data_IF_992339766743
#
_entry.id   IF_992339766743
#
_cell.length_a   1.000
_cell.length_b   1.000
_cell.length_c   1.000
_cell.angle_alpha   90.00
_cell.angle_beta   90.00
_cell.angle_gamma   90.00
#
_symmetry.space_group_name_H-M   'P 1'
#
loop_
_entity.id
_entity.type
_entity.pdbx_description
1 polymer ?
#
# COMPACT_ATOMS: atom_id res chain seq x y z
N UNK A 1 58.57 -31.95 38.62
CA UNK A 1 56.94 -31.28 38.66
C UNK A 1 56.37 -31.73 40.58
N UNK A 2 55.94 -30.80 40.84
CA UNK A 2 55.54 -30.82 42.30
C UNK A 2 54.18 -31.85 42.34
N UNK A 3 54.08 -32.40 43.11
CA UNK A 3 51.93 -32.93 43.40
C UNK A 3 51.27 -31.65 43.63
N UNK A 4 51.37 -30.31 44.36
CA UNK A 4 51.25 -29.22 44.83
C UNK A 4 50.59 -28.84 43.28
N UNK A 5 50.71 -28.60 42.56
CA UNK A 5 50.43 -27.96 41.41
C UNK A 5 49.90 -28.56 40.26
N UNK A 6 49.77 -30.16 40.47
CA UNK A 6 48.86 -31.13 39.68
C UNK A 6 47.54 -31.00 40.48
N UNK A 7 47.39 -31.11 41.48
CA UNK A 7 46.45 -30.75 42.57
C UNK A 7 45.49 -29.51 42.35
N UNK A 8 46.47 -28.01 42.45
CA UNK A 8 45.82 -26.85 41.94
C UNK A 8 45.24 -26.93 40.81
N UNK A 9 46.32 -27.39 39.75
CA UNK A 9 45.34 -27.62 38.37
C UNK A 9 43.99 -28.55 38.46
N UNK A 10 43.95 -29.20 38.77
CA UNK A 10 42.65 -30.31 38.99
C UNK A 10 41.43 -29.37 39.58
N UNK A 11 41.97 -28.69 40.84
CA UNK A 11 41.04 -28.19 41.32
C UNK A 11 40.39 -26.60 40.72
N UNK A 12 41.31 -26.27 40.03
CA UNK A 12 40.75 -25.03 38.99
C UNK A 12 39.94 -25.82 37.92
N UNK A 13 40.12 -26.79 37.46
CA UNK A 13 39.38 -27.32 36.45
C UNK A 13 38.09 -27.89 36.70
N UNK A 14 38.19 -28.67 38.50
CA UNK A 14 36.63 -28.74 39.06
C UNK A 14 36.05 -27.45 39.22
N UNK A 15 36.40 -26.38 39.04
CA UNK A 15 36.01 -25.26 39.39
C UNK A 15 34.78 -24.48 38.39
N UNK A 16 36.10 -24.59 37.18
CA UNK A 16 35.37 -24.27 35.85
C UNK A 16 34.59 -25.23 35.55
N UNK A 17 34.41 -25.94 35.50
CA UNK A 17 33.57 -27.55 35.24
C UNK A 17 31.87 -27.10 36.08
N UNK A 18 32.02 -27.02 37.06
CA UNK A 18 31.21 -26.63 38.18
C UNK A 18 30.59 -25.44 37.49
N UNK A 19 31.53 -24.16 37.68
CA UNK A 19 30.56 -22.69 37.23
C UNK A 19 29.98 -23.03 35.78
N UNK A 20 30.57 -23.55 34.99
CA UNK A 20 29.79 -23.78 33.72
C UNK A 20 28.30 -24.44 33.56
N UNK A 21 28.65 -25.49 34.30
CA UNK A 21 27.65 -26.42 34.98
C UNK A 21 26.30 -25.44 35.27
N UNK A 22 26.59 -24.85 35.95
CA UNK A 22 25.64 -23.77 36.79
C UNK A 22 25.25 -22.84 35.54
N UNK A 23 26.01 -22.53 35.03
CA UNK A 23 25.68 -21.67 33.95
C UNK A 23 24.41 -22.18 32.97
N UNK A 24 24.53 -23.56 32.61
CA UNK A 24 23.93 -24.32 31.88
C UNK A 24 22.62 -24.47 32.51
N UNK A 25 22.37 -24.79 33.95
CA UNK A 25 21.28 -25.08 34.45
C UNK A 25 20.82 -23.26 34.50
N UNK A 26 21.36 -22.23 34.81
CA UNK A 26 20.75 -20.95 34.83
C UNK A 26 19.76 -20.97 33.15
N UNK A 27 20.74 -21.00 31.99
CA UNK A 27 20.27 -20.81 30.97
C UNK A 27 18.82 -21.85 30.59
N UNK A 28 19.11 -22.71 31.17
CA UNK A 28 17.99 -24.02 31.67
C UNK A 28 16.82 -23.17 32.04
N UNK A 29 16.38 -22.92 33.26
CA UNK A 29 15.88 -22.03 34.02
C UNK A 29 15.52 -21.02 33.09
N UNK A 30 16.13 -19.80 32.79
CA UNK A 30 15.38 -18.98 31.83
C UNK A 30 14.82 -19.28 30.36
N UNK A 31 15.39 -20.41 30.00
CA UNK A 31 14.37 -20.82 28.88
C UNK A 31 13.04 -21.76 29.20
N UNK A 32 13.11 -21.91 30.53
CA UNK A 32 12.13 -22.65 30.82
C UNK A 32 11.01 -21.56 31.92
N UNK A 33 11.49 -20.25 31.77
CA UNK A 33 10.96 -18.99 32.38
C UNK A 33 10.21 -18.39 30.96
N UNK A 34 10.64 -18.69 30.06
CA UNK A 34 10.63 -17.78 28.96
C UNK A 34 9.48 -18.62 28.51
N UNK A 35 9.88 -20.29 28.09
CA UNK A 35 8.36 -21.10 27.53
C UNK A 35 7.30 -20.86 28.47
N UNK A 36 7.48 -20.55 29.77
CA UNK A 36 5.57 -20.51 30.08
C UNK A 36 5.38 -18.99 30.35
N UNK A 37 6.13 -17.67 30.05
CA UNK A 37 5.77 -16.65 29.74
C UNK A 37 4.89 -16.72 27.99
N UNK A 38 5.64 -17.71 27.28
CA UNK A 38 5.27 -17.81 25.80
C UNK A 38 3.58 -18.34 26.05
N UNK A 39 3.42 -19.54 27.00
CA UNK A 39 2.46 -20.27 27.39
C UNK A 39 1.39 -19.19 27.71
N UNK A 40 1.60 -18.61 28.41
CA UNK A 40 0.73 -17.33 29.46
C UNK A 40 -0.11 -16.54 28.42
N UNK A 41 1.04 -15.64 27.40
CA UNK A 41 0.61 -15.44 26.56
C UNK A 41 -0.10 -16.05 25.09
N UNK A 42 0.06 -16.82 24.91
CA UNK A 42 -0.66 -17.99 24.00
C UNK A 42 -1.87 -18.18 24.72
N UNK A 43 -2.01 -18.38 26.11
CA UNK A 43 -3.84 -18.45 26.11
C UNK A 43 -4.85 -16.92 26.65
N UNK A 44 -3.86 -16.03 26.84
CA UNK A 44 -4.41 -14.62 26.72
C UNK A 44 -4.72 -14.63 25.18
N UNK A 45 -4.03 -15.07 23.93
CA UNK A 45 -4.48 -14.73 22.97
C UNK A 45 -5.54 -15.56 22.58
N UNK A 46 -5.75 -16.94 22.65
CA UNK A 46 -6.98 -17.51 23.11
C UNK A 46 -8.36 -17.03 23.71
N UNK A 47 -7.96 -16.42 24.97
CA UNK A 47 -9.26 -15.71 25.33
C UNK A 47 -9.37 -14.41 24.51
N UNK A 48 -8.52 -14.06 24.13
CA UNK A 48 -9.22 -12.70 23.13
C UNK A 48 -9.53 -12.98 22.09
N UNK A 49 -9.42 -14.02 21.65
CA UNK A 49 -9.75 -14.55 20.41
C UNK A 49 -11.71 -14.94 20.07
N UNK A 50 -11.69 -15.41 21.71
CA UNK A 50 -13.37 -16.23 22.28
C UNK A 50 -14.39 -14.99 22.40
N UNK A 51 -13.58 -13.71 22.95
CA UNK A 51 -14.11 -12.80 23.26
C UNK A 51 -14.81 -11.49 22.19
N UNK A 52 -13.59 -11.60 20.99
CA UNK A 52 -14.11 -10.92 19.74
C UNK A 52 -15.05 -11.94 19.12
N UNK A 53 -14.90 -13.49 19.41
CA UNK A 53 -16.57 -14.39 18.24
C UNK A 53 -17.90 -13.66 19.27
N UNK A 54 -17.40 -14.07 20.44
CA UNK A 54 -18.51 -13.38 21.80
C UNK A 54 -19.02 -11.97 20.83
N UNK A 55 -18.43 -11.13 21.24
CA UNK A 55 -18.55 -9.60 20.49
C UNK A 55 -18.98 -9.59 18.87
N UNK A 56 -18.68 -10.46 18.20
CA UNK A 56 -19.05 -10.51 17.11
C UNK A 56 -20.37 -11.39 17.24
N UNK A 57 -20.46 -11.88 17.70
CA UNK A 57 -22.15 -12.50 17.84
C UNK A 57 -22.88 -11.38 18.15
N UNK A 58 -22.84 -11.03 19.25
CA UNK A 58 -23.51 -9.85 20.34
C UNK A 58 -23.58 -8.81 18.67
N UNK A 59 -22.72 -8.17 17.83
CA UNK A 59 -23.22 -7.28 16.62
C UNK A 59 -23.94 -7.36 15.68
N UNK A 60 -23.67 -9.00 15.32
CA UNK A 60 -25.00 -9.26 14.34
C UNK A 60 -26.15 -9.78 14.77
N UNK A 61 -26.57 -10.10 16.12
CA UNK A 61 -27.49 -10.35 16.92
C UNK A 61 -28.42 -8.64 17.00
N UNK A 62 -27.54 -7.70 17.54
CA UNK A 62 -27.95 -6.29 17.45
C UNK A 62 -28.43 -5.42 15.89
N UNK A 63 -27.20 -6.13 15.06
CA UNK A 63 -27.86 -5.50 13.47
C UNK A 63 -29.04 -5.91 12.80
N UNK A 64 -29.22 -7.78 12.69
CA UNK A 64 -30.64 -8.35 12.81
C UNK A 64 -31.86 -7.61 13.32
N UNK A 65 -31.87 -7.69 14.83
CA UNK A 65 -32.45 -6.73 15.83
C UNK A 65 -33.05 -5.63 15.28
N UNK A 66 -32.37 -4.28 15.09
CA UNK A 66 -32.27 -3.05 14.05
C UNK A 66 -33.16 -3.46 13.05
N UNK A 67 -32.52 -4.04 12.05
CA UNK A 67 -32.73 -4.25 10.69
C UNK A 67 -34.63 -4.71 10.56
N UNK A 68 -34.73 -5.84 11.75
CA UNK A 68 -35.96 -6.14 11.92
C UNK A 68 -37.29 -5.01 12.60
N UNK A 69 -36.55 -4.47 13.38
CA UNK A 69 -37.44 -2.95 13.79
C UNK A 69 -37.81 -1.83 12.92
N UNK A 70 -36.99 -1.97 11.30
CA UNK A 70 -37.27 -0.86 10.87
C UNK A 70 -37.79 -1.42 9.71
N UNK A 71 -38.00 -2.77 9.29
CA UNK A 71 -38.75 -3.65 8.82
C UNK A 71 -40.18 -3.35 9.22
N UNK A 72 -40.17 -3.32 10.73
CA UNK A 72 -41.72 -3.38 11.07
C UNK A 72 -42.41 -1.65 11.11
N UNK A 73 -41.32 -0.67 11.44
CA UNK A 73 -42.16 0.80 11.14
C UNK A 73 -42.50 0.62 9.76
N UNK A 74 -41.96 0.40 8.43
CA UNK A 74 -42.12 0.25 7.51
C UNK A 74 -43.37 -0.83 6.53
N UNK A 75 -43.79 -1.67 7.40
CA UNK A 75 -44.91 -2.41 7.16
C UNK A 75 -46.55 -2.22 7.44
N UNK A 76 -47.42 -2.44 7.30
CA UNK A 76 -48.77 -2.33 7.14
C UNK A 76 -49.33 -2.92 8.81
N UNK A 77 -49.51 -1.84 9.84
CA UNK A 77 -49.91 -2.28 10.98
C UNK A 77 -50.93 -3.79 11.27
N UNK A 78 -51.40 -4.04 10.32
CA UNK A 78 -52.27 -5.06 10.07
C UNK A 78 -51.78 -6.49 9.73
N UNK A 79 -50.25 -6.32 8.73
CA UNK A 79 -49.54 -7.42 8.68
C UNK A 79 -48.56 -7.60 9.68
N UNK A 80 -47.99 -6.77 11.02
CA UNK A 80 -46.78 -6.94 11.56
C UNK A 80 -46.82 -7.98 12.45
N UNK A 81 -48.62 -8.63 13.17
CA UNK A 81 -48.61 -9.75 13.69
C UNK A 81 -48.52 -11.04 12.64
N UNK A 82 -48.43 -11.17 11.68
CA UNK A 82 -48.16 -12.21 10.82
C UNK A 82 -46.87 -12.24 10.19
N UNK A 83 -46.18 -11.05 10.62
CA UNK A 83 -44.65 -10.57 10.17
C UNK A 83 -43.95 -11.65 11.49
N UNK A 84 -44.33 -10.97 12.40
CA UNK A 84 -43.64 -11.29 14.21
C UNK A 84 -44.25 -12.77 14.12
N UNK A 85 -45.07 -13.08 13.93
CA UNK A 85 -45.05 -14.53 14.48
C UNK A 85 -44.23 -15.32 12.93
N UNK A 86 -44.23 -15.44 11.97
CA UNK A 86 -43.33 -15.75 10.80
C UNK A 86 -42.13 -15.99 11.39
N UNK A 87 -41.35 -14.49 11.44
CA UNK A 87 -39.97 -14.28 12.13
C UNK A 87 -39.40 -15.11 13.68
N UNK A 88 -40.37 -15.42 14.29
CA UNK A 88 -40.66 -15.98 15.56
C UNK A 88 -40.30 -17.56 15.39
N UNK A 89 -41.15 -18.33 14.36
CA UNK A 89 -40.92 -19.43 14.68
C UNK A 89 -39.97 -19.78 12.91
N UNK A 90 -39.58 -18.94 12.30
CA UNK A 90 -38.30 -19.19 11.53
C UNK A 90 -37.55 -17.66 11.19
N UNK A 91 -36.68 -17.00 11.74
CA UNK A 91 -36.26 -16.08 11.56
C UNK A 91 -35.63 -16.04 10.16
N UNK A 92 -36.12 -14.88 9.33
CA UNK A 92 -35.67 -14.69 7.84
C UNK A 92 -34.07 -14.89 7.64
N UNK A 93 -33.57 -15.84 7.02
CA UNK A 93 -31.96 -16.00 6.60
C UNK A 93 -32.10 -14.33 5.65
N UNK A 94 -32.60 -13.72 4.89
CA UNK A 94 -32.69 -12.84 3.97
C UNK A 94 -32.08 -11.62 4.66
N UNK A 95 -33.13 -11.36 6.04
CA UNK A 95 -32.11 -10.26 7.46
C UNK A 95 -31.35 -10.82 7.58
N UNK A 96 -30.87 -11.91 7.85
CA UNK A 96 -29.45 -12.08 8.14
C UNK A 96 -28.06 -11.83 7.50
N UNK A 97 -28.44 -12.44 6.49
CA UNK A 97 -27.47 -11.74 5.28
C UNK A 97 -26.98 -10.54 4.83
N UNK A 98 -28.55 -9.48 4.59
CA UNK A 98 -27.72 -8.22 4.70
C UNK A 98 -27.40 -7.94 5.94
N UNK A 99 -27.72 -7.99 7.29
CA UNK A 99 -27.50 -7.55 8.26
C UNK A 99 -25.89 -7.70 8.65
N UNK A 100 -25.20 -9.45 8.02
CA UNK A 100 -23.84 -9.42 7.89
C UNK A 100 -23.34 -8.40 6.82
N UNK A 101 -23.82 -7.90 5.75
CA UNK A 101 -23.44 -7.69 4.76
C UNK A 101 -23.07 -5.99 5.08
N UNK A 102 -24.25 -5.62 5.88
CA UNK A 102 -23.72 -4.18 6.29
C UNK A 102 -22.88 -4.00 7.37
N UNK A 103 -22.76 -5.35 8.83
CA UNK A 103 -21.57 -5.32 9.13
C UNK A 103 -19.84 -4.99 8.81
N UNK A 104 -20.06 -6.16 7.26
CA UNK A 104 -18.52 -6.33 6.55
C UNK A 104 -18.25 -5.23 6.32
N UNK A 105 -19.23 -4.18 5.61
CA UNK A 105 -19.00 -2.86 4.97
C UNK A 105 -18.60 -2.17 6.26
N UNK A 106 -18.87 -1.85 7.40
CA UNK A 106 -18.51 -1.48 8.56
C UNK A 106 -17.32 -2.08 8.83
N UNK A 107 -16.66 -2.80 9.29
CA UNK A 107 -15.64 -3.46 9.28
C UNK A 107 -14.27 -3.13 8.25
N UNK A 108 -14.70 -3.16 7.14
CA UNK A 108 -14.04 -2.75 5.40
C UNK A 108 -13.77 -1.18 6.42
N UNK A 109 -14.45 -0.59 5.71
CA UNK A 109 -14.44 0.83 6.41
C UNK A 109 -13.55 1.19 7.30
N UNK A 110 -13.78 0.52 8.79
CA UNK A 110 -12.36 0.82 9.96
C UNK A 110 -11.54 0.39 9.28
N UNK A 111 -10.76 -0.88 8.66
CA UNK A 111 -10.13 -1.19 8.14
C UNK A 111 -9.11 -0.03 7.15
N UNK A 112 -9.93 0.68 6.00
CA UNK A 112 -9.32 1.22 5.43
C UNK A 112 -8.93 2.62 6.04
N UNK A 113 -9.71 3.24 7.25
CA UNK A 113 -9.50 4.12 7.72
C UNK A 113 -8.33 4.12 8.93
N UNK A 114 -8.20 2.77 9.58
CA UNK A 114 -7.10 2.26 10.63
C UNK A 114 -5.92 2.02 9.21
N UNK A 115 -5.81 1.44 7.85
CA UNK A 115 -4.86 1.64 7.18
C UNK A 115 -4.37 2.79 6.82
N UNK A 116 -5.37 4.15 6.46
CA UNK A 116 -5.11 5.39 6.32
C UNK A 116 -4.32 5.90 7.05
N UNK A 117 -4.58 6.07 8.53
CA UNK A 117 -3.94 6.53 9.07
C UNK A 117 -2.39 6.03 9.67
N UNK A 118 -2.34 4.33 9.50
CA UNK A 118 -0.81 3.79 9.50
C UNK A 118 0.17 4.41 8.62
N UNK A 119 -0.66 4.25 7.35
CA UNK A 119 0.38 4.57 5.83
C UNK A 119 0.67 6.22 5.76
N UNK A 120 -0.15 6.94 6.64
CA UNK A 120 0.60 8.53 6.71
C UNK A 120 1.10 8.82 7.94
N UNK A 121 1.57 7.96 8.89
CA UNK A 121 2.37 7.70 9.54
C UNK A 121 3.57 7.10 9.12
N UNK A 122 3.73 6.62 8.31
CA UNK A 122 4.47 5.76 8.20
C UNK A 122 5.68 6.64 6.84
N UNK A 123 4.60 6.90 6.02
CA UNK A 123 4.98 8.12 5.12
C UNK A 123 5.70 9.40 5.78
N UNK A 124 5.38 10.21 6.70
CA UNK A 124 5.55 11.37 7.28
C UNK A 124 7.05 10.41 7.64
N UNK A 125 7.40 9.05 8.91
CA UNK A 125 8.40 8.94 9.30
C UNK A 125 9.75 8.52 8.22
N UNK A 126 9.27 8.19 7.22
CA UNK A 126 10.18 8.32 5.95
C UNK A 126 10.41 9.08 5.29
N UNK A 127 9.94 10.42 5.14
CA UNK A 127 10.08 11.66 4.82
C UNK A 127 11.09 12.41 5.91
N UNK A 128 10.84 12.16 7.62
CA UNK A 128 11.27 12.62 8.54
C UNK A 128 12.95 12.00 8.59
N UNK A 129 13.42 10.60 7.58
CA UNK A 129 14.36 9.56 7.79
C UNK A 129 15.13 10.02 6.68
N UNK A 130 14.44 11.17 5.20
CA UNK A 130 15.04 11.01 4.43
C UNK A 130 15.56 12.41 4.87
N UNK A 131 14.93 13.85 5.29
CA UNK A 131 15.61 14.78 5.75
C UNK A 131 16.83 14.49 7.48
N UNK A 132 16.13 14.28 7.65
CA UNK A 132 17.38 13.57 8.89
C UNK A 132 19.05 12.87 8.23
N UNK A 133 19.18 11.97 7.07
CA UNK A 133 19.98 11.56 6.37
C UNK A 133 20.92 12.79 5.25
N UNK A 134 20.01 13.66 4.57
CA UNK A 134 20.38 14.80 4.35
C UNK A 134 21.24 15.71 4.89
N UNK A 135 20.11 15.97 5.76
CA UNK A 135 20.72 17.14 6.85
C UNK A 135 22.25 16.50 7.41
N UNK A 136 22.61 15.02 8.03
CA UNK A 136 23.39 14.57 8.16
C UNK A 136 24.62 14.75 7.28
N UNK A 137 24.26 14.69 6.17
CA UNK A 137 25.49 14.58 5.11
C UNK A 137 25.84 15.99 4.84
N UNK A 138 24.80 17.05 5.16
CA UNK A 138 24.96 18.96 4.63
C UNK A 138 25.77 19.01 5.90
N UNK A 139 25.95 18.58 7.06
CA UNK A 139 26.01 19.07 8.91
C UNK A 139 27.94 18.37 8.90
N UNK A 140 28.28 17.77 7.87
CA UNK A 140 29.68 16.67 8.05
C UNK A 140 30.40 17.77 7.88
N UNK A 141 30.38 19.11 6.97
CA UNK A 141 31.24 20.54 6.79
C UNK A 141 30.31 21.48 7.51
N UNK A 142 30.77 21.95 8.43
CA UNK A 142 30.31 23.05 9.21
C UNK A 142 30.01 24.19 8.02
N UNK A 143 29.20 25.08 8.25
CA UNK A 143 28.64 26.43 7.17
C UNK A 143 30.20 27.38 7.00
N UNK A 144 30.88 27.41 7.38
CA UNK A 144 31.76 28.46 7.82
C UNK A 144 32.88 27.86 6.73
N UNK A 145 33.38 26.41 7.28
CA UNK A 145 34.00 26.31 6.53
C UNK A 145 33.56 25.41 4.81
N UNK A 146 31.92 25.20 4.85
CA UNK A 146 31.87 25.18 3.56
C UNK A 146 31.71 26.54 2.44
N UNK A 147 31.89 27.41 3.26
CA UNK A 147 31.64 28.83 2.64
C UNK A 147 33.15 29.07 2.37
N UNK A 148 34.38 28.82 2.81
CA UNK A 148 35.25 28.65 2.43
C UNK A 148 35.67 27.81 1.11
N UNK A 149 35.54 26.57 1.68
CA UNK A 149 35.35 25.80 0.33
C UNK A 149 34.81 26.18 -0.89
N UNK A 150 34.01 26.70 -0.64
CA UNK A 150 33.43 27.32 -2.31
C UNK A 150 33.98 29.04 -2.77
N UNK A 151 34.33 30.01 -1.50
CA UNK A 151 35.21 30.52 -1.87
C UNK A 151 36.37 29.93 -2.88
N UNK A 152 37.66 29.09 -2.39
CA UNK A 152 38.78 28.34 -2.79
C UNK A 152 38.44 28.17 -3.95
N UNK A 153 37.31 27.26 -4.36
CA UNK A 153 36.33 26.82 -5.24
C UNK A 153 36.44 27.61 -6.27
N UNK A 154 35.87 28.92 -6.18
CA UNK A 154 35.34 29.76 -6.67
C UNK A 154 36.51 31.19 -7.33
N UNK A 155 37.40 30.88 -6.38
CA UNK A 155 39.19 31.69 -6.94
C UNK A 155 39.97 30.21 -7.43
N UNK A 156 39.64 29.59 -7.37
CA UNK A 156 40.32 28.52 -8.49
C UNK A 156 39.76 28.21 -9.96
N UNK A 157 38.47 29.07 -9.84
CA UNK A 157 37.60 28.89 -11.75
C UNK A 157 37.92 30.52 -11.77
N UNK A 158 38.15 31.64 -11.15
CA UNK A 158 38.34 32.60 -11.61
C UNK A 158 39.90 33.09 -11.95
N UNK A 159 40.41 32.32 -10.59
CA UNK A 159 42.33 32.51 -11.26
C UNK A 159 42.97 31.77 -11.66
N UNK A 160 41.96 30.46 -12.73
CA UNK A 160 42.15 29.69 -13.53
C UNK A 160 42.13 30.55 -15.08
N UNK A 161 42.86 31.28 -15.41
CA UNK A 161 42.71 32.19 -16.60
C UNK A 161 42.44 31.02 -18.09
N UNK A 162 42.97 30.25 -18.17
CA UNK A 162 42.35 28.97 -18.45
C UNK A 162 42.05 27.43 -17.94
N UNK A 163 40.97 27.44 -17.91
CA UNK A 163 40.47 26.09 -17.69
C UNK A 163 41.35 25.67 -19.17
N UNK A 164 42.30 24.33 -18.21
CA UNK A 164 42.94 23.08 -19.08
C UNK A 164 42.13 23.13 -20.43
N UNK A 165 42.59 22.77 -21.76
CA UNK A 165 41.72 22.38 -22.54
C UNK A 165 41.31 20.86 -22.35
N UNK A 166 41.33 20.22 -21.81
CA UNK A 166 41.06 18.78 -21.45
C UNK A 166 40.03 18.75 -20.32
N UNK A 167 39.87 19.89 -19.76
CA UNK A 167 38.61 19.73 -18.90
C UNK A 167 37.08 20.63 -19.69
N UNK A 168 37.42 21.08 -20.77
CA UNK A 168 36.17 21.95 -21.28
C UNK A 168 35.23 20.65 -21.85
N UNK A 169 35.87 19.87 -22.50
CA UNK A 169 35.09 18.87 -23.07
C UNK A 169 34.32 17.96 -21.80
N UNK A 170 34.78 17.84 -20.93
CA UNK A 170 34.20 16.92 -19.75
C UNK A 170 33.07 17.77 -19.13
N UNK A 171 33.57 19.03 -19.02
CA UNK A 171 32.48 20.15 -18.47
C UNK A 171 30.92 20.29 -19.26
N UNK A 172 31.11 20.09 -20.89
CA UNK A 172 30.35 20.31 -21.86
C UNK A 172 29.66 18.68 -21.79
N UNK A 173 30.55 17.86 -22.00
CA UNK A 173 29.89 16.12 -21.62
C UNK A 173 29.09 16.06 -20.61
N UNK A 174 29.30 16.64 -19.15
CA UNK A 174 29.03 16.39 -17.90
C UNK A 174 27.99 17.52 -18.00
N UNK A 175 27.55 18.76 -18.67
CA UNK A 175 26.35 19.82 -19.00
C UNK A 175 25.35 19.25 -20.14
N UNK A 176 26.12 18.19 -21.39
CA UNK A 176 25.20 17.79 -21.83
C UNK A 176 24.13 16.39 -21.24
N UNK A 177 24.88 15.79 -20.48
CA UNK A 177 23.99 14.34 -19.67
C UNK A 177 22.91 15.06 -18.96
N UNK A 178 23.89 16.33 -18.06
CA UNK A 178 22.67 16.59 -17.02
C UNK A 178 21.29 17.88 -17.66
N UNK A 179 21.60 18.24 -19.25
CA UNK A 179 20.43 18.63 -19.71
C UNK A 179 19.61 17.35 -20.24
N UNK A 180 20.15 16.35 -20.98
CA UNK A 180 19.49 15.11 -20.99
C UNK A 180 18.98 14.61 -20.33
N UNK A 181 19.00 14.54 -18.99
CA UNK A 181 18.10 13.65 -18.15
C UNK A 181 17.25 15.19 -17.52
N UNK A 182 17.74 16.27 -17.32
CA UNK A 182 16.32 17.33 -17.46
C UNK A 182 15.28 17.09 -18.04
N UNK A 183 15.38 17.12 -19.77
CA UNK A 183 14.70 16.69 -20.90
C UNK A 183 13.96 15.33 -20.58
N UNK A 184 14.88 14.02 -19.97
CA UNK A 184 13.67 12.60 -19.66
C UNK A 184 13.26 12.82 -18.36
N UNK A 185 13.22 13.79 -17.97
CA UNK A 185 12.59 14.10 -16.54
C UNK A 185 11.20 14.94 -16.97
N UNK A 186 11.27 16.11 -18.08
CA UNK A 186 10.46 16.86 -18.54
C UNK A 186 9.20 15.72 -19.68
N UNK A 187 10.31 15.04 -20.27
CA UNK A 187 9.27 14.17 -21.38
C UNK A 187 8.50 13.49 -20.19
N UNK A 188 8.65 12.24 -19.35
CA UNK A 188 8.19 12.17 -18.59
C UNK A 188 7.45 12.53 -17.56
N UNK A 189 7.56 13.58 -17.19
CA UNK A 189 6.59 14.37 -16.69
C UNK A 189 5.38 14.76 -17.40
N UNK A 190 5.84 15.26 -18.94
CA UNK A 190 4.62 15.50 -19.70
C UNK A 190 3.95 13.93 -20.16
N UNK A 191 4.52 12.89 -20.09
CA UNK A 191 3.82 11.43 -20.60
C UNK A 191 3.02 11.37 -19.42
N UNK A 192 3.55 11.23 -18.46
CA UNK A 192 2.53 11.47 -16.62
C UNK A 192 1.15 12.56 -17.06
N UNK A 193 1.57 13.87 -17.35
CA UNK A 193 0.51 14.76 -17.69
C UNK A 193 -0.29 14.04 -18.43
N UNK A 194 -0.10 13.96 -19.77
CA UNK A 194 -1.03 13.47 -20.70
C UNK A 194 -2.00 12.18 -20.70
N UNK A 195 -1.73 11.00 -19.49
CA UNK A 195 -2.05 9.90 -19.06
C UNK A 195 -3.22 10.91 -17.61
N UNK A 196 -2.69 11.67 -16.75
CA UNK A 196 -3.53 11.97 -16.26
C UNK A 196 -4.71 13.36 -16.96
N UNK A 197 -4.64 13.09 -18.31
CA UNK A 197 -5.02 14.11 -18.93
C UNK A 197 -6.30 12.95 -19.29
N UNK A 198 -5.70 11.82 -19.96
CA UNK A 198 -6.36 10.87 -20.33
C UNK A 198 -7.72 10.28 -19.35
N UNK A 199 -6.95 10.05 -17.72
CA UNK A 199 -7.98 9.44 -16.90
C UNK A 199 -8.75 10.33 -16.27
N UNK A 200 -8.57 11.93 -16.42
CA UNK A 200 -9.57 13.09 -16.10
C UNK A 200 -10.59 12.94 -17.14
N UNK A 201 -10.63 12.60 -18.31
CA UNK A 201 -11.62 12.57 -19.32
C UNK A 201 -12.41 11.85 -19.14
N UNK A 202 -11.75 10.03 -19.12
CA UNK A 202 -12.71 8.97 -18.58
C UNK A 202 -13.26 9.07 -17.82
N UNK A 203 -12.64 9.55 -16.19
CA UNK A 203 -13.52 9.72 -15.07
C UNK A 203 -14.44 10.75 -15.59
N UNK A 204 -14.53 11.77 -16.06
CA UNK A 204 -16.19 12.64 -15.98
C UNK A 204 -17.18 12.10 -17.20
N UNK A 205 -16.69 11.02 -18.09
CA UNK A 205 -17.00 10.51 -19.26
C UNK A 205 -18.40 9.23 -18.31
N UNK A 206 -17.43 8.59 -17.58
CA UNK A 206 -17.87 7.64 -16.14
C UNK A 206 -19.05 8.10 -15.34
N UNK A 207 -18.62 9.22 -15.16
CA UNK A 207 -19.22 10.33 -14.29
C UNK A 207 -21.17 10.47 -14.59
N UNK A 208 -21.15 10.87 -15.63
CA UNK A 208 -22.12 11.17 -16.68
C UNK A 208 -23.15 9.95 -16.91
N UNK A 209 -22.40 9.15 -16.54
CA UNK A 209 -23.66 7.51 -16.72
C UNK A 209 -24.85 7.45 -15.60
N UNK A 210 -26.16 7.44 -16.32
CA UNK A 210 -27.21 6.91 -15.50
C UNK A 210 -27.45 5.62 -16.06
N UNK A 211 -28.35 5.24 -15.63
CA UNK A 211 -28.95 3.54 -16.39
C UNK A 211 -29.80 4.56 -16.36
N UNK A 212 -30.23 3.79 -18.36
CA UNK A 212 -30.72 3.44 -19.18
C UNK A 212 -29.91 5.02 -20.48
N UNK A 213 -28.88 5.43 -20.10
CA UNK A 213 -28.31 5.99 -21.19
C UNK A 213 -27.75 5.18 -22.62
N UNK A 214 -28.08 5.84 -23.56
CA UNK A 214 -27.35 5.14 -24.49
C UNK A 214 -26.27 5.27 -25.02
N UNK A 215 -25.47 4.18 -25.44
CA UNK A 215 -24.09 3.34 -25.21
C UNK A 215 -22.93 4.61 -26.06
N UNK A 216 -22.28 5.48 -25.45
CA UNK A 216 -21.97 6.51 -26.64
C UNK A 216 -20.41 5.71 -26.95
N UNK A 217 -19.86 5.85 -28.30
CA UNK A 217 -18.44 5.55 -28.58
C UNK A 217 -17.57 6.31 -27.77
N UNK A 218 -17.61 7.44 -27.32
CA UNK A 218 -17.00 7.93 -26.13
C UNK A 218 -16.75 6.94 -24.54
N UNK A 219 -17.87 6.62 -24.49
CA UNK A 219 -17.73 5.87 -23.63
C UNK A 219 -17.66 4.48 -23.77
N UNK A 220 -17.75 3.58 -25.02
CA UNK A 220 -16.57 2.36 -25.11
C UNK A 220 -15.16 2.20 -24.82
N UNK A 221 -14.76 3.75 -25.70
CA UNK A 221 -12.92 4.08 -25.20
C UNK A 221 -12.91 4.51 -24.14
N UNK A 222 -13.77 4.98 -23.05
CA UNK A 222 -12.82 5.39 -21.40
C UNK A 222 -13.41 3.83 -20.77
N UNK A 223 -14.36 3.27 -21.40
CA UNK A 223 -14.20 1.89 -20.67
C UNK A 223 -13.11 0.93 -20.57
N UNK A 224 -11.86 1.66 -21.32
CA UNK A 224 -10.71 0.62 -21.84
C UNK A 224 -10.42 -0.51 -22.67
N UNK A 225 -11.42 -1.04 -23.40
CA UNK A 225 -12.19 -2.34 -23.97
C UNK A 225 -11.57 -3.13 -23.54
N UNK A 226 -12.72 -4.70 -22.77
CA UNK A 226 -12.45 -5.95 -22.98
C UNK A 226 -12.88 -6.83 -23.72
N UNK A 227 -14.14 -7.20 -24.03
CA UNK A 227 -15.57 -6.03 -24.20
C UNK A 227 -16.39 -7.36 -24.04
N UNK A 228 -17.96 -6.94 -24.31
CA UNK A 228 -19.37 -8.07 -24.23
C UNK A 228 -18.79 -8.43 -25.88
N UNK A 229 -18.63 -9.86 -25.67
CA UNK A 229 -18.12 -10.65 -27.25
C UNK A 229 -18.78 -10.82 -28.14
N UNK A 230 -20.07 -9.99 -28.15
CA UNK A 230 -20.79 -10.65 -29.54
C UNK A 230 -20.88 -9.19 -30.37
N UNK A 231 -20.81 -8.20 -29.81
CA UNK A 231 -20.76 -6.91 -30.76
C UNK A 231 -19.55 -5.97 -30.56
N UNK A 232 -18.80 -6.24 -29.90
CA UNK A 232 -17.18 -5.96 -30.44
C UNK A 232 -16.92 -6.84 -31.44
N UNK A 233 -17.72 -8.05 -31.94
CA UNK A 233 -17.31 -8.47 -33.33
C UNK A 233 -18.21 -8.08 -34.75
N UNK A 234 -18.79 -6.77 -33.92
CA UNK A 234 -20.07 -6.27 -34.48
C UNK A 234 -19.00 -4.42 -35.24
N UNK A 235 -18.47 -4.07 -34.33
CA UNK A 235 -17.45 -3.33 -34.71
C UNK A 235 -16.19 -3.66 -35.57
N UNK A 236 -15.78 -3.14 -36.61
CA UNK A 236 -14.13 -3.18 -36.92
C UNK A 236 -14.73 -4.39 -37.79
N UNK A 237 -15.79 -5.22 -38.11
CA UNK A 237 -16.03 -5.77 -39.33
C UNK A 237 -15.97 -4.67 -40.48
N UNK A 238 -17.13 -3.54 -40.13
CA UNK A 238 -17.54 -2.08 -40.25
C UNK A 238 -15.78 -1.85 -41.20
N UNK A 239 -14.69 -2.05 -40.38
CA UNK A 239 -13.44 -1.30 -40.39
C UNK A 239 -13.10 -2.17 -41.96
N UNK A 240 -12.73 -3.36 -41.88
CA UNK A 240 -12.32 -4.60 -43.21
C UNK A 240 -13.94 -4.17 -44.34
N UNK A 241 -14.76 -3.56 -44.24
CA UNK A 241 -15.87 -3.53 -45.16
C UNK A 241 -15.89 -1.94 -45.83
N UNK A 242 -15.10 -0.94 -44.97
CA UNK A 242 -15.09 0.12 -45.66
C UNK A 242 -13.93 0.47 -46.15
N UNK A 243 -12.79 -0.36 -45.94
CA UNK A 243 -11.44 0.07 -46.48
C UNK A 243 -11.75 -1.06 -47.80
N UNK A 244 -11.85 -1.88 -47.47
CA UNK A 244 -12.52 -2.57 -48.57
C UNK A 244 -13.39 -1.80 -49.99
N UNK A 245 -14.26 -0.52 -49.49
CA UNK A 245 -14.68 0.42 -50.34
C UNK A 245 -13.63 1.61 -50.30
N UNK A 246 -12.62 1.80 -49.94
CA UNK A 246 -11.65 2.53 -50.17
C UNK A 246 -10.65 1.98 -51.19
N UNK A 247 -10.26 0.97 -51.35
CA UNK A 247 -9.77 0.07 -51.71
C UNK A 247 -10.32 -0.15 -53.20
N UNK A 248 -12.09 -0.33 -53.04
CA UNK A 248 -12.47 -0.04 -54.67
C UNK A 248 -12.98 1.34 -54.90
N UNK A 249 -13.29 2.41 -53.62
CA UNK A 249 -13.08 4.16 -54.52
C UNK A 249 -11.76 4.60 -54.43
N UNK A 250 -11.09 3.61 -55.46
CA UNK A 250 -11.38 4.08 -56.72
C UNK A 250 -9.88 4.63 -56.88
N UNK A 251 -8.69 4.14 -58.14
CA UNK A 251 -9.51 4.14 -59.42
C UNK A 251 -10.30 4.87 -59.86
N UNK A 252 -10.55 6.18 -59.11
CA UNK A 252 -11.13 7.41 -59.45
C UNK A 252 -9.94 8.47 -59.62
N UNK A 253 -10.08 9.42 -60.58
CA UNK A 253 -10.08 10.41 -60.56
C UNK A 253 -9.17 11.17 -59.37
N UNK A 254 -8.44 12.03 -59.90
CA UNK A 254 -7.13 12.81 -59.62
C UNK A 254 -5.91 12.43 -58.99
#
# INVERSE_FOLDING_TARGET
MSSSRRQETAAIRIQYWWRKHLKAKEELAEKARRIAEWRGLQDISLHNTELIEQLKAIRRRKAYDLMKYEHILQLPARQVKEFLAKEHATPSKVMKDESEEILLRIEDEKRNKAAAVIQRLFKAYHRKRLAERYLRSITVIRPQRRVELIGIINERLSGRKTLRKDHLPIMKEKLAAYRAARGQDAESFAKRQLIIQSMKRDIAVLNTISPNMSVSPALLKCLGSTRPLAKYKASLFYEDEMERIEDRLLDLYL
#
